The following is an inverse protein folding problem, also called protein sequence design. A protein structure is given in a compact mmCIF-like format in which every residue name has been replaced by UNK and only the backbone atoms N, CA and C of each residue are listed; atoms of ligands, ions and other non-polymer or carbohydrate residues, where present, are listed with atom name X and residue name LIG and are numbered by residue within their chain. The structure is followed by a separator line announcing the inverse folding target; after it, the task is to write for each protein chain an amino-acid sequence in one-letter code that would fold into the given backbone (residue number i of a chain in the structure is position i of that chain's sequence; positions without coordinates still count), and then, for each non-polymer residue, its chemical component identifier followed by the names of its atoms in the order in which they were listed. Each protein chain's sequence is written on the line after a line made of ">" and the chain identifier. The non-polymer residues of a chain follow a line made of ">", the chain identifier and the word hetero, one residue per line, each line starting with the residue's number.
data_IF_918411853004
#
_entry.id   IF_918411853004
#
_cell.length_a   1.000
_cell.length_b   1.000
_cell.length_c   1.000
_cell.angle_alpha   90.00
_cell.angle_beta   90.00
_cell.angle_gamma   90.00
#
_symmetry.space_group_name_H-M   'P 1'
#
loop_
_entity.id
_entity.type
_entity.pdbx_description
1 polymer ?
#
# COMPACT_ATOMS: atom_id res chain seq x y z
N UNK A 1 -3.81 -17.08 -10.25
CA UNK A 1 -3.33 -16.30 -11.43
C UNK A 1 -2.72 -17.73 -12.73
N UNK A 2 -1.81 -18.32 -11.87
CA UNK A 2 -1.54 -19.38 -13.19
C UNK A 2 -2.80 -20.22 -13.41
N UNK A 3 -3.54 -20.88 -12.24
CA UNK A 3 -4.16 -21.62 -12.45
C UNK A 3 -5.69 -20.86 -13.39
N UNK A 4 -5.80 -20.08 -13.47
CA UNK A 4 -6.39 -18.78 -14.27
C UNK A 4 -6.16 -18.85 -15.91
N UNK A 5 -4.76 -19.60 -16.29
CA UNK A 5 -4.14 -19.23 -17.20
C UNK A 5 -2.95 -18.07 -17.92
N UNK A 6 -2.62 -18.07 -16.60
CA UNK A 6 -1.82 -16.80 -16.32
C UNK A 6 -0.66 -17.25 -17.05
N UNK A 7 0.48 -16.60 -17.97
CA UNK A 7 2.11 -17.43 -18.13
C UNK A 7 2.54 -16.95 -16.81
N UNK A 8 3.50 -17.85 -16.87
CA UNK A 8 4.53 -17.51 -15.22
C UNK A 8 5.53 -16.83 -15.17
N UNK A 9 6.08 -16.11 -16.38
CA UNK A 9 6.69 -15.02 -16.95
C UNK A 9 5.58 -13.32 -16.21
N UNK A 10 4.52 -13.43 -16.85
CA UNK A 10 3.28 -12.33 -16.50
C UNK A 10 3.04 -11.99 -14.56
N UNK A 11 3.35 -13.15 -14.30
CA UNK A 11 3.18 -13.43 -12.97
C UNK A 11 4.06 -12.85 -12.30
N UNK A 12 4.92 -13.25 -12.35
CA UNK A 12 6.62 -12.85 -12.12
C UNK A 12 6.88 -11.53 -12.05
N UNK A 13 6.83 -10.75 -13.40
CA UNK A 13 6.76 -9.46 -13.98
C UNK A 13 5.85 -8.44 -13.15
N UNK A 14 4.44 -8.82 -13.39
CA UNK A 14 3.55 -8.37 -12.58
C UNK A 14 3.90 -8.21 -11.24
N UNK A 15 4.15 -9.35 -10.67
CA UNK A 15 4.56 -9.19 -9.00
C UNK A 15 5.88 -8.33 -8.60
N UNK A 16 6.62 -8.62 -9.46
CA UNK A 16 7.72 -7.85 -9.29
C UNK A 16 7.95 -6.12 -9.15
N UNK A 17 6.83 -6.10 -10.47
CA UNK A 17 6.77 -4.47 -10.71
C UNK A 17 5.47 -3.84 -9.53
N UNK A 18 4.62 -4.89 -9.46
CA UNK A 18 3.81 -4.28 -7.96
C UNK A 18 5.17 -3.70 -6.67
N UNK A 19 5.43 -5.28 -6.49
CA UNK A 19 6.74 -4.80 -5.27
C UNK A 19 7.94 -4.05 -5.38
N UNK A 20 8.10 -3.44 -6.20
CA UNK A 20 8.94 -2.39 -6.41
C UNK A 20 9.00 -0.89 -5.77
N UNK A 21 7.79 -0.86 -5.15
CA UNK A 21 7.45 -0.02 -3.83
C UNK A 21 8.23 -0.73 -2.60
N UNK A 22 8.13 -1.63 -2.24
CA UNK A 22 9.20 -1.66 -0.98
C UNK A 22 10.73 -1.21 -1.15
N UNK A 23 11.27 -1.28 -1.90
CA UNK A 23 12.53 -0.15 -2.76
C UNK A 23 12.69 1.44 -2.04
N UNK A 24 11.52 1.78 -2.54
CA UNK A 24 11.40 3.26 -2.45
C UNK A 24 10.86 2.87 -0.79
N UNK A 25 9.78 2.37 -0.16
CA UNK A 25 10.20 1.99 1.15
C UNK A 25 10.96 2.00 2.27
N UNK A 26 11.94 1.04 1.55
CA UNK A 26 13.17 0.57 2.18
C UNK A 26 14.41 1.99 1.73
N UNK A 27 14.27 2.81 0.99
CA UNK A 27 15.19 3.56 0.92
C UNK A 27 15.07 5.02 1.20
N UNK A 28 13.68 5.24 2.11
CA UNK A 28 12.86 6.19 3.27
C UNK A 28 13.54 5.62 4.53
N UNK A 29 13.43 4.56 4.72
CA UNK A 29 13.57 3.75 5.88
C UNK A 29 15.11 3.78 6.26
N UNK A 30 16.01 3.56 5.14
CA UNK A 30 17.61 2.96 5.24
C UNK A 30 18.07 4.08 5.95
N UNK A 31 18.14 5.53 6.29
CA UNK A 31 18.30 6.25 7.73
C UNK A 31 18.25 6.01 8.98
N UNK A 32 16.82 4.97 9.28
CA UNK A 32 16.76 5.06 10.47
C UNK A 32 17.35 3.54 10.93
N UNK A 33 17.91 3.03 10.20
CA UNK A 33 18.27 1.19 10.38
C UNK A 33 19.87 1.36 9.83
N UNK A 34 20.81 2.39 9.38
CA UNK A 34 21.88 2.38 9.77
C UNK A 34 22.88 0.98 10.68
N UNK A 35 22.89 1.71 11.29
CA UNK A 35 23.53 0.42 12.43
C UNK A 35 23.33 -0.95 12.28
N UNK A 36 22.18 -1.48 11.35
CA UNK A 36 22.06 -2.71 11.32
C UNK A 36 22.53 -3.36 10.65
N UNK A 37 22.91 -5.01 11.31
CA UNK A 37 23.83 -6.20 10.42
C UNK A 37 22.61 -6.14 9.42
N UNK A 38 23.08 -6.64 7.97
CA UNK A 38 22.67 -7.15 6.88
C UNK A 38 21.81 -8.12 7.12
N UNK A 39 21.66 -9.43 8.48
CA UNK A 39 20.43 -10.36 8.85
C UNK A 39 19.61 -9.53 9.47
N UNK A 40 19.46 -8.61 10.35
CA UNK A 40 18.92 -7.98 11.01
C UNK A 40 17.86 -6.68 9.74
N UNK A 41 18.67 -6.54 8.77
CA UNK A 41 18.19 -5.66 7.69
C UNK A 41 17.17 -6.54 6.95
N UNK A 42 17.30 -7.88 6.34
CA UNK A 42 16.62 -8.81 5.81
C UNK A 42 15.44 -9.12 6.67
N UNK A 43 15.44 -9.33 8.30
CA UNK A 43 14.94 -9.40 9.10
C UNK A 43 13.05 -8.13 9.24
N UNK A 44 13.56 -7.20 8.91
CA UNK A 44 13.04 -5.60 8.73
C UNK A 44 12.36 -5.90 7.59
N UNK A 45 13.54 -5.68 6.40
CA UNK A 45 12.15 -6.06 5.06
C UNK A 45 11.68 -7.04 4.70
N UNK A 46 11.35 -8.06 5.39
CA UNK A 46 10.24 -8.70 5.46
C UNK A 46 8.92 -8.25 5.72
N UNK A 47 8.72 -7.55 6.99
CA UNK A 47 7.92 -6.54 7.78
C UNK A 47 7.23 -5.31 6.93
N UNK A 48 8.21 -5.18 6.33
CA UNK A 48 8.05 -3.61 5.38
C UNK A 48 6.38 -3.71 4.78
N UNK A 49 5.44 -3.14 5.02
CA UNK A 49 4.10 -2.92 4.54
C UNK A 49 3.72 -1.26 4.66
N UNK A 50 2.64 -1.09 3.90
CA UNK A 50 2.48 0.34 3.40
C UNK A 50 2.10 1.10 4.40
N UNK A 51 1.34 0.19 6.09
CA UNK A 51 0.60 0.86 6.69
C UNK A 51 1.59 1.13 7.85
N UNK A 52 3.14 0.28 8.01
CA UNK A 52 3.41 0.34 9.06
C UNK A 52 4.81 1.09 8.32
N UNK A 53 5.16 1.58 7.36
CA UNK A 53 5.69 3.01 6.55
C UNK A 53 4.78 4.09 7.18
N UNK A 54 3.65 4.04 6.50
CA UNK A 54 3.06 5.21 6.40
C UNK A 54 2.90 6.02 8.09
N UNK A 55 2.43 5.32 9.09
CA UNK A 55 2.62 5.41 10.50
C UNK A 55 4.62 5.75 10.70
N UNK A 56 5.35 5.28 10.24
CA UNK A 56 6.84 5.92 10.82
C UNK A 56 7.02 7.18 10.08
N UNK A 57 6.43 7.43 8.84
CA UNK A 57 6.84 8.56 8.14
C UNK A 57 5.48 9.76 8.29
N UNK A 58 5.07 10.07 9.35
CA UNK A 58 4.01 10.46 9.43
C UNK A 58 4.42 10.86 10.96
N UNK A 59 5.43 10.52 11.76
CA UNK A 59 5.63 10.91 13.14
C UNK A 59 7.20 11.38 12.95
N UNK A 60 8.12 11.25 12.22
CA UNK A 60 9.21 11.77 12.41
C UNK A 60 9.62 11.64 10.78
N UNK A 61 10.99 13.24 10.58
CA UNK A 61 11.62 12.76 9.69
C UNK A 61 13.17 12.93 9.89
N UNK A 62 14.23 11.64 10.01
CA UNK A 62 13.88 10.95 9.06
C UNK A 62 12.92 10.39 10.27
N UNK A 63 12.04 8.77 9.42
CA UNK A 63 11.35 8.23 10.42
C UNK A 63 12.22 7.30 11.71
N UNK A 64 11.36 7.29 12.67
CA UNK A 64 11.85 6.46 13.82
C UNK A 64 11.99 5.17 13.77
N UNK A 65 13.10 4.37 14.25
CA UNK A 65 13.19 2.89 13.68
C UNK A 65 12.20 2.34 14.97
N UNK A 66 11.78 3.04 16.43
CA UNK A 66 11.18 2.20 17.07
C UNK A 66 9.32 2.33 16.78
N UNK A 67 9.17 3.32 16.00
CA UNK A 67 7.86 3.63 15.94
C UNK A 67 7.87 2.76 14.32
N UNK A 68 8.61 2.47 13.95
CA UNK A 68 8.35 1.74 12.46
C UNK A 68 8.38 0.15 13.29
N UNK A 69 9.26 -0.71 13.90
CA UNK A 69 9.07 -1.91 14.69
C UNK A 69 7.64 -1.77 15.15
N UNK A 70 7.73 -0.81 16.46
CA UNK A 70 6.26 -1.34 17.09
C UNK A 70 4.77 -1.26 16.25
N UNK A 71 5.15 -0.76 15.01
CA UNK A 71 3.82 -0.58 14.32
C UNK A 71 3.79 -2.11 13.31
N UNK A 72 4.89 -2.46 13.11
CA UNK A 72 5.15 -3.42 12.12
C UNK A 72 4.55 -4.45 12.74
N UNK A 73 5.19 -4.78 14.08
CA UNK A 73 4.75 -5.69 15.22
C UNK A 73 3.59 -5.98 15.41
N UNK A 74 2.46 -4.76 15.68
CA UNK A 74 1.47 -4.60 15.92
C UNK A 74 0.72 -5.38 14.79
N UNK A 75 1.08 -4.84 13.41
CA UNK A 75 0.32 -5.61 12.23
C UNK A 75 0.44 -6.79 11.80
N UNK A 76 1.43 -7.54 12.33
CA UNK A 76 2.13 -8.76 12.59
C UNK A 76 1.21 -9.56 13.24
N UNK A 77 1.27 -9.00 13.94
CA UNK A 77 0.15 -9.64 15.37
C UNK A 77 -1.43 -9.73 14.71
N UNK A 78 -1.83 -8.52 14.81
CA UNK A 78 -2.90 -8.74 13.92
C UNK A 78 -3.46 -9.59 12.83
N UNK A 79 -2.52 -9.28 11.78
CA UNK A 79 -2.60 -10.19 10.99
C UNK A 79 -2.43 -11.80 10.93
N UNK A 80 -1.51 -12.23 11.96
CA UNK A 80 -1.35 -13.73 11.96
C UNK A 80 -2.78 -13.65 13.08
N UNK A 81 -3.25 -13.20 13.95
CA UNK A 81 -4.61 -13.19 14.86
C UNK A 81 -5.67 -13.56 13.84
N UNK A 82 -6.04 -12.58 12.81
CA UNK A 82 -7.23 -12.46 12.22
C UNK A 82 -7.40 -13.76 11.06
N UNK A 83 -6.09 -13.95 10.56
CA UNK A 83 -5.40 -15.21 9.32
C UNK A 83 -5.60 -16.27 10.29
N UNK A 84 -5.91 -16.76 11.62
CA UNK A 84 -6.00 -17.69 12.98
C UNK A 84 -7.75 -17.42 12.89
N UNK A 85 -7.86 -16.52 13.13
CA UNK A 85 -9.58 -16.44 13.70
C UNK A 85 -10.05 -16.79 12.42
N UNK A 86 -9.85 -15.93 11.11
CA UNK A 86 -10.90 -16.88 10.32
C UNK A 86 -10.61 -18.08 9.04
N UNK A 87 -9.37 -18.71 9.35
CA UNK A 87 -9.45 -19.88 8.79
C UNK A 87 -9.90 -20.50 10.15
N UNK A 88 -10.34 -20.36 11.54
CA UNK A 88 -11.09 -21.35 12.22
C UNK A 88 -12.28 -21.33 12.12
N UNK A 89 -12.59 -19.62 11.83
CA UNK A 89 -14.35 -19.79 11.73
C UNK A 89 -15.11 -18.96 10.17
N UNK A 90 -14.00 -19.12 9.74
CA UNK A 90 -14.84 -18.79 7.92
C UNK A 90 -15.33 -19.54 7.55
N UNK A 91 -15.31 -21.03 7.17
CA UNK A 91 -16.44 -21.76 7.22
C UNK A 91 -17.48 -21.51 7.53
N UNK A 92 -18.03 -21.36 9.04
CA UNK A 92 -18.83 -21.08 9.43
C UNK A 92 -19.69 -19.82 9.20
N UNK A 93 -18.85 -18.88 8.54
CA UNK A 93 -19.76 -17.66 8.39
C UNK A 93 -20.70 -17.61 7.49
N UNK A 94 -21.77 -18.39 7.44
CA UNK A 94 -22.86 -18.05 6.15
C UNK A 94 -23.05 -16.50 5.54
N UNK A 95 -23.08 -16.24 5.00
CA UNK A 95 -23.16 -14.86 3.42
C UNK A 95 -21.93 -13.98 4.52
N UNK A 96 -20.83 -14.32 4.30
CA UNK A 96 -20.10 -13.03 4.74
C UNK A 96 -20.21 -11.84 4.44
N UNK A 97 -20.47 -11.65 3.48
CA UNK A 97 -21.06 -10.20 2.50
C UNK A 97 -21.79 -9.43 3.04
N UNK A 98 -23.03 -9.98 3.89
CA UNK A 98 -23.55 -9.47 5.03
C UNK A 98 -23.27 -8.52 6.24
N UNK A 99 -22.09 -8.98 6.39
CA UNK A 99 -20.76 -8.41 7.20
C UNK A 99 -20.26 -7.31 7.08
N UNK A 100 -20.36 -7.35 5.20
CA UNK A 100 -19.23 -6.20 4.65
C UNK A 100 -18.06 -6.49 4.55
N UNK A 101 -17.76 -7.54 4.53
CA UNK A 101 -16.40 -8.65 4.60
C UNK A 101 -15.93 -8.13 3.08
N UNK A 102 -16.44 -8.56 2.60
CA UNK A 102 -15.78 -8.04 0.91
C UNK A 102 -15.80 -6.42 0.42
N UNK A 103 -15.82 -5.50 1.66
CA UNK A 103 -15.33 -4.12 1.41
C UNK A 103 -14.41 -3.83 2.32
N UNK A 104 -14.60 -5.20 3.15
CA UNK A 104 -13.33 -4.61 4.33
C UNK A 104 -11.60 -4.20 3.82
N UNK A 105 -11.40 -4.95 2.70
CA UNK A 105 -9.66 -4.37 1.85
C UNK A 105 -9.81 -3.26 1.42
N UNK A 106 -11.11 -2.84 0.54
CA UNK A 106 -11.07 -1.31 0.10
C UNK A 106 -11.17 -0.21 0.89
N UNK A 107 -12.18 -0.66 2.18
CA UNK A 107 -11.83 0.21 3.48
C UNK A 107 -10.97 0.38 4.37
N UNK A 108 -9.89 -0.40 3.73
CA UNK A 108 -8.64 -0.32 4.68
C UNK A 108 -7.86 0.31 3.89
N UNK A 109 -7.42 0.24 2.64
CA UNK A 109 -7.31 0.89 1.56
C UNK A 109 -7.69 2.82 1.73
N UNK A 110 -8.74 2.90 1.60
CA UNK A 110 -9.89 4.54 1.87
C UNK A 110 -9.14 5.18 2.90
N UNK A 111 -9.00 4.09 4.26
CA UNK A 111 -8.31 5.07 5.53
C UNK A 111 -7.38 5.19 5.75
N UNK A 112 -6.13 4.32 4.99
CA UNK A 112 -4.40 5.05 4.70
C UNK A 112 -4.62 5.96 3.42
N UNK A 113 -5.35 6.28 2.71
CA UNK A 113 -5.00 7.36 1.75
C UNK A 113 -5.38 8.05 2.51
N UNK A 114 -6.74 8.19 3.28
CA UNK A 114 -6.98 9.30 3.94
C UNK A 114 -6.49 9.77 5.20
N UNK A 115 -5.43 8.89 5.54
CA UNK A 115 -4.35 9.04 6.91
C UNK A 115 -3.46 10.41 5.92
N UNK A 116 -3.20 10.26 4.63
CA UNK A 116 -1.96 10.88 3.96
C UNK A 116 -2.58 12.11 2.95
N UNK A 117 -3.95 12.45 3.44
CA UNK A 117 -4.51 13.88 2.47
C UNK A 117 -4.64 14.84 3.17
N UNK A 118 -3.59 15.67 3.49
CA UNK A 118 -3.15 16.38 4.42
C UNK A 118 -3.17 17.62 3.60
N UNK A 119 -2.93 17.42 2.40
CA UNK A 119 -3.20 18.99 1.49
C UNK A 119 -3.26 19.42 0.41
N UNK A 120 -3.99 20.32 -0.03
CA UNK A 120 -5.01 20.30 -0.75
C UNK A 120 -4.67 19.52 -2.43
N UNK A 121 -3.72 19.75 -2.28
CA UNK A 121 -2.99 18.70 -3.50
C UNK A 121 -2.71 17.31 -3.15
N UNK A 122 -2.60 16.75 -2.14
CA UNK A 122 -3.05 15.74 -1.74
C UNK A 122 -4.91 15.24 -2.31
N UNK A 123 -5.71 16.07 -1.72
CA UNK A 123 -6.90 15.59 -2.50
C UNK A 123 -7.22 15.83 -3.75
N UNK A 124 -6.67 16.85 -4.50
CA UNK A 124 -6.82 17.04 -6.48
C UNK A 124 -6.46 15.61 -6.99
N UNK A 125 -5.01 15.15 -6.47
CA UNK A 125 -4.24 14.09 -6.63
C UNK A 125 -5.06 12.64 -6.39
N UNK A 126 -5.84 12.38 -5.52
CA UNK A 126 -6.34 11.30 -5.11
C UNK A 126 -7.94 11.61 -5.78
N UNK A 127 -8.60 12.67 -5.72
CA UNK A 127 -10.33 12.48 -6.68
C UNK A 127 -9.53 12.78 -8.46
N UNK A 128 -8.74 13.32 -8.55
CA UNK A 128 -7.98 12.79 -9.54
C UNK A 128 -8.04 11.95 -10.62
N UNK A 129 -7.15 11.03 -9.55
CA UNK A 129 -6.98 9.61 -10.05
C UNK A 129 -8.03 8.74 -10.04
N UNK A 130 -9.39 9.12 -8.89
CA UNK A 130 -10.39 8.20 -8.51
C UNK A 130 -11.31 8.14 -9.99
N UNK A 131 -11.17 10.00 -10.70
CA UNK A 131 -12.15 10.02 -11.57
C UNK A 131 -11.91 9.47 -12.87
N UNK A 132 -9.94 9.59 -13.01
CA UNK A 132 -9.21 9.20 -14.31
C UNK A 132 -9.77 7.56 -14.33
N UNK A 133 -9.50 7.27 -13.33
CA UNK A 133 -9.51 5.17 -13.82
C UNK A 133 -11.03 4.68 -13.48
N UNK A 134 -11.86 5.68 -13.06
CA UNK A 134 -13.34 5.45 -13.74
C UNK A 134 -13.96 5.56 -14.98
N UNK A 135 -13.00 7.14 -15.45
CA UNK A 135 -13.64 7.05 -17.04
C UNK A 135 -12.78 6.24 -17.61
N UNK A 136 -11.34 5.97 -17.59
CA UNK A 136 -10.51 4.81 -18.00
C UNK A 136 -11.29 3.19 -17.86
N UNK A 137 -11.91 2.58 -16.89
CA UNK A 137 -12.57 1.73 -16.62
C UNK A 137 -14.06 1.29 -17.35
N UNK A 138 -14.75 2.29 -17.57
CA UNK A 138 -15.84 2.15 -18.73
C UNK A 138 -14.82 2.04 -19.99
N UNK A 139 -13.90 2.07 -20.46
CA UNK A 139 -13.14 2.25 -21.76
C UNK A 139 -12.60 0.86 -22.30
N UNK A 140 -11.92 0.90 -21.12
CA UNK A 140 -10.34 -0.25 -21.90
C UNK A 140 -11.34 -1.40 -20.87
N UNK A 141 -11.06 -3.23 -21.30
CA UNK A 141 -11.43 -3.98 -20.63
C UNK A 141 -10.23 -4.42 -19.76
N UNK A 142 -10.68 -4.57 -18.50
CA UNK A 142 -8.86 -5.29 -17.78
C UNK A 142 -8.87 -4.22 -16.69
N UNK A 143 -7.45 -4.13 -16.48
CA UNK A 143 -6.94 -3.62 -14.75
C UNK A 143 -6.15 -2.57 -15.31
N UNK A 144 -6.02 -2.11 -16.87
CA UNK A 144 -5.31 -0.72 -16.95
C UNK A 144 -5.48 0.45 -16.28
N UNK A 145 -6.96 0.24 -15.88
CA UNK A 145 -7.23 1.86 -15.29
C UNK A 145 -6.68 2.22 -14.15
N UNK A 146 -5.58 0.96 -13.37
CA UNK A 146 -5.19 1.59 -12.58
C UNK A 146 -3.63 1.78 -12.71
N UNK A 147 -3.14 1.48 -13.48
CA UNK A 147 -1.53 1.85 -13.93
C UNK A 147 -1.68 3.17 -15.17
N UNK A 148 -2.83 3.32 -15.45
CA UNK A 148 -2.92 4.60 -16.68
C UNK A 148 -3.20 5.71 -15.79
N UNK A 149 -4.26 5.64 -14.85
CA UNK A 149 -4.69 6.63 -13.90
C UNK A 149 -3.83 7.17 -12.81
N UNK A 150 -3.18 5.93 -12.38
CA UNK A 150 -1.86 5.91 -11.30
C UNK A 150 -0.43 6.82 -11.63
N UNK A 151 -0.17 6.09 -12.84
CA UNK A 151 0.91 7.34 -13.36
C UNK A 151 0.60 8.51 -14.29
N UNK A 152 -0.33 8.91 -14.54
CA UNK A 152 -1.13 10.26 -15.28
C UNK A 152 -0.95 11.25 -13.96
N UNK A 153 -1.71 10.60 -13.51
CA UNK A 153 -2.16 11.69 -12.63
C UNK A 153 -0.90 11.85 -11.22
N UNK A 154 -0.52 10.73 -11.07
CA UNK A 154 0.52 11.16 -10.11
C UNK A 154 1.57 11.77 -10.67
N UNK A 155 1.99 11.55 -11.97
CA UNK A 155 3.50 12.16 -12.66
C UNK A 155 2.38 13.45 -12.94
N UNK A 156 1.61 14.23 -13.54
CA UNK A 156 1.32 15.60 -13.55
C UNK A 156 1.36 16.00 -12.23
N UNK A 157 1.07 15.19 -11.04
CA UNK A 157 1.11 15.70 -9.46
C UNK A 157 2.75 16.00 -9.10
N UNK A 158 3.07 15.39 -9.42
CA UNK A 158 4.70 15.17 -9.33
C UNK A 158 5.51 16.94 -9.66
N UNK A 159 4.99 17.25 -11.23
CA UNK A 159 5.79 17.89 -12.30
C UNK A 159 4.87 19.40 -11.99
N UNK A 160 3.92 19.13 -11.72
CA UNK A 160 3.14 20.36 -11.63
C UNK A 160 2.75 21.18 -9.98
N UNK A 161 3.76 20.63 -8.70
CA UNK A 161 3.23 20.61 -7.60
C UNK A 161 4.17 21.54 -7.37
N UNK A 162 3.86 22.54 -7.00
CA UNK A 162 5.02 23.76 -6.39
C UNK A 162 5.64 22.99 -5.26
N UNK A 163 6.88 23.87 -4.55
CA UNK A 163 7.61 22.86 -3.59
C UNK A 163 7.44 23.70 -2.65
N UNK A 164 6.49 24.72 -2.45
CA UNK A 164 6.43 25.43 -1.02
C UNK A 164 5.31 24.85 -0.11
N UNK A 165 4.70 23.70 0.04
CA UNK A 165 3.59 23.52 0.80
C UNK A 165 4.48 22.19 2.05
N UNK A 166 5.71 22.39 1.97
CA UNK A 166 6.66 21.78 2.78
C UNK A 166 6.78 22.38 4.16
N UNK A 167 6.29 23.51 4.40
CA UNK A 167 6.32 24.25 6.02
C UNK A 167 5.57 23.60 7.07
#
# INVERSE_FOLDING_TARGET
>A
MIAAGASPLSVILTTYVVNMRHYLMAATLAPSFGAFSRRRLALIAHVVNDESFAVAVSRSRPPDAAVFLGSAAAIFVAFVGGVTVGTLIGGRVAEPERYGLDFAFPAVFLALVATQLRHRRDWLVAVGSALAALAIAVRLPGNWHILIAGLTVSGAGALFGDPEDTA
#
